data_IF_691588861233
#
_entry.id   IF_691588861233
#
_cell.length_a   1.000
_cell.length_b   1.000
_cell.length_c   1.000
_cell.angle_alpha   90.00
_cell.angle_beta   90.00
_cell.angle_gamma   90.00
#
_symmetry.space_group_name_H-M   'P 1'
#
loop_
_entity.id
_entity.type
_entity.pdbx_description
1 polymer ?
#
# COMPACT_ATOMS: atom_id res chain seq x y z
N UNK A 1 -64.23 -23.95 -39.84
CA UNK A 1 -65.21 -23.93 -38.82
C UNK A 1 -64.57 -24.32 -37.14
N UNK A 2 -64.34 -23.17 -36.58
CA UNK A 2 -64.41 -23.21 -34.34
C UNK A 2 -62.53 -23.34 -34.75
N UNK A 3 -61.73 -22.68 -34.46
CA UNK A 3 -61.54 -21.85 -33.23
C UNK A 3 -61.82 -22.32 -31.51
N UNK A 4 -60.69 -22.27 -30.95
CA UNK A 4 -60.65 -22.67 -29.51
C UNK A 4 -59.87 -22.94 -28.84
N UNK A 5 -58.60 -22.77 -27.85
CA UNK A 5 -58.70 -21.33 -27.11
C UNK A 5 -57.43 -22.09 -26.56
N UNK A 6 -56.42 -20.59 -25.98
CA UNK A 6 -55.78 -20.72 -24.86
C UNK A 6 -56.18 -20.84 -23.43
N UNK A 7 -55.06 -21.75 -22.86
CA UNK A 7 -55.80 -21.16 -21.39
C UNK A 7 -54.01 -21.91 -20.67
N UNK A 8 -52.92 -21.02 -20.31
CA UNK A 8 -52.17 -21.41 -19.50
C UNK A 8 -52.65 -22.06 -17.74
N UNK A 9 -52.01 -22.50 -17.17
CA UNK A 9 -51.86 -22.57 -15.52
C UNK A 9 -51.03 -23.17 -14.94
N UNK A 10 -50.34 -22.22 -14.44
CA UNK A 10 -49.29 -21.94 -13.56
C UNK A 10 -49.57 -23.23 -12.25
N UNK A 11 -49.08 -24.35 -11.92
CA UNK A 11 -49.06 -25.02 -10.87
C UNK A 11 -47.35 -24.61 -9.53
N UNK A 12 -48.01 -24.28 -8.24
CA UNK A 12 -47.53 -24.22 -7.09
C UNK A 12 -46.07 -23.10 -6.86
N UNK A 13 -46.46 -22.08 -6.54
CA UNK A 13 -46.00 -21.46 -5.66
C UNK A 13 -46.63 -21.55 -4.05
N UNK A 14 -45.71 -21.95 -3.37
CA UNK A 14 -46.55 -21.14 -1.98
C UNK A 14 -47.29 -22.69 -1.08
N UNK A 15 -45.88 -23.41 0.03
CA UNK A 15 -46.28 -23.82 1.19
C UNK A 15 -44.49 -23.69 1.98
N UNK A 16 -45.22 -22.47 3.05
CA UNK A 16 -44.40 -22.38 4.32
C UNK A 16 -43.31 -22.05 4.51
N UNK A 17 -42.97 -20.32 4.58
CA UNK A 17 -42.20 -19.70 5.44
C UNK A 17 -42.47 -20.73 6.74
N UNK A 18 -40.49 -20.93 7.02
CA UNK A 18 -40.55 -21.13 8.65
C UNK A 18 -39.02 -20.46 8.73
N UNK A 19 -39.66 -19.41 9.63
CA UNK A 19 -38.07 -18.47 9.67
C UNK A 19 -37.20 -19.26 10.77
N UNK A 20 -35.91 -20.02 10.47
CA UNK A 20 -34.70 -20.43 11.40
C UNK A 20 -33.36 -19.28 11.15
N UNK A 21 -33.47 -18.28 12.03
CA UNK A 21 -32.81 -17.55 12.55
C UNK A 21 -31.96 -18.72 13.00
N UNK A 22 -30.70 -18.14 12.01
CA UNK A 22 -29.31 -18.57 12.36
C UNK A 22 -28.45 -18.10 11.56
N UNK A 23 -28.15 -16.63 11.53
CA UNK A 23 -27.16 -15.99 11.30
C UNK A 23 -25.87 -16.33 11.98
N UNK A 24 -25.41 -17.76 11.29
CA UNK A 24 -23.64 -17.81 11.50
C UNK A 24 -23.02 -16.82 10.81
N UNK A 25 -23.01 -15.80 12.12
CA UNK A 25 -21.95 -14.86 11.71
C UNK A 25 -20.45 -15.60 11.58
N UNK A 26 -19.84 -15.76 10.40
CA UNK A 26 -18.46 -16.38 10.90
C UNK A 26 -17.18 -15.74 11.50
N UNK A 27 -17.69 -16.39 13.04
CA UNK A 27 -16.36 -15.80 13.71
C UNK A 27 -15.53 -16.69 12.98
N UNK A 28 -14.75 -15.31 12.73
CA UNK A 28 -13.22 -15.82 12.39
C UNK A 28 -12.55 -15.57 13.59
N UNK A 29 -12.60 -16.37 14.41
CA UNK A 29 -11.92 -16.39 15.50
C UNK A 29 -10.56 -17.10 15.28
N UNK A 30 -10.03 -16.38 14.47
CA UNK A 30 -8.16 -17.33 14.28
C UNK A 30 -7.58 -17.45 15.72
N UNK A 31 -7.95 -19.16 15.56
CA UNK A 31 -8.05 -20.10 16.81
C UNK A 31 -6.00 -20.03 16.77
N UNK A 32 -5.40 -19.40 17.43
CA UNK A 32 -3.81 -19.18 17.74
C UNK A 32 -3.44 -20.50 17.40
N UNK A 33 -2.74 -20.95 16.25
CA UNK A 33 -2.44 -21.98 15.38
C UNK A 33 -1.24 -22.14 16.60
N UNK A 34 -0.92 -23.32 16.99
CA UNK A 34 -0.18 -23.51 18.26
C UNK A 34 1.35 -23.90 18.30
N UNK A 35 1.71 -23.07 16.88
CA UNK A 35 3.12 -23.20 16.48
C UNK A 35 4.01 -21.89 16.55
N UNK A 36 3.55 -20.88 17.66
CA UNK A 36 4.21 -19.70 18.08
C UNK A 36 5.15 -19.71 19.37
N UNK A 37 6.92 -20.28 18.67
CA UNK A 37 7.66 -20.14 19.88
C UNK A 37 8.23 -19.18 20.26
N UNK A 38 7.52 -18.92 21.76
CA UNK A 38 8.30 -17.00 21.74
C UNK A 38 9.64 -17.70 23.17
N UNK A 39 9.87 -17.05 23.07
CA UNK A 39 11.65 -17.20 23.51
C UNK A 39 11.26 -15.47 25.10
N UNK A 40 11.21 -16.13 26.42
CA UNK A 40 11.74 -15.38 27.13
C UNK A 40 13.30 -15.45 27.79
N UNK A 41 14.36 -16.24 26.87
CA UNK A 41 15.42 -15.88 27.06
C UNK A 41 16.38 -15.10 25.81
N UNK A 42 16.62 -14.27 26.50
CA UNK A 42 17.81 -12.99 25.77
C UNK A 42 18.77 -13.72 25.83
N UNK A 43 19.36 -13.75 24.61
CA UNK A 43 20.78 -14.23 24.64
C UNK A 43 22.07 -13.50 25.05
N UNK A 44 22.81 -13.79 26.19
CA UNK A 44 24.02 -13.02 26.88
C UNK A 44 24.46 -11.68 26.01
N UNK A 45 24.58 -11.87 24.93
CA UNK A 45 25.40 -10.04 24.22
C UNK A 45 24.38 -9.33 24.08
N UNK A 46 23.13 -9.73 23.95
CA UNK A 46 22.17 -9.06 23.78
C UNK A 46 21.59 -8.51 25.14
N UNK A 47 21.45 -9.39 26.23
CA UNK A 47 21.10 -9.01 27.41
C UNK A 47 22.38 -7.82 28.15
N UNK A 48 23.54 -8.14 27.98
CA UNK A 48 24.78 -7.23 27.81
C UNK A 48 24.63 -5.62 27.24
N UNK A 49 24.16 -5.66 26.30
CA UNK A 49 24.02 -4.57 25.15
C UNK A 49 23.02 -3.71 26.29
N UNK A 50 21.50 -3.80 26.33
CA UNK A 50 20.83 -3.78 27.32
C UNK A 50 21.00 -3.26 28.43
N UNK A 51 22.00 -3.86 28.91
CA UNK A 51 22.72 -3.58 30.80
C UNK A 51 23.88 -2.26 30.27
N UNK A 52 24.52 -2.52 29.44
CA UNK A 52 25.30 -1.04 29.06
C UNK A 52 24.57 0.14 28.28
N UNK A 53 23.34 0.02 27.53
CA UNK A 53 22.95 0.81 27.50
C UNK A 53 21.30 1.07 28.60
N UNK A 54 21.15 0.83 29.58
CA UNK A 54 19.76 0.83 30.00
C UNK A 54 19.51 2.51 30.67
N UNK A 55 20.07 3.14 30.54
CA UNK A 55 19.92 4.68 30.40
C UNK A 55 19.12 5.71 29.00
N UNK A 56 19.35 4.26 27.72
CA UNK A 56 18.71 4.50 26.56
C UNK A 56 17.28 4.20 26.62
N UNK A 57 17.94 2.36 26.69
CA UNK A 57 16.73 0.84 26.55
C UNK A 57 16.42 0.94 27.98
N UNK A 58 14.61 0.57 27.69
CA UNK A 58 14.08 -0.68 28.85
C UNK A 58 13.31 -1.92 27.84
N UNK A 59 13.30 -2.81 28.45
CA UNK A 59 12.48 -4.02 27.71
C UNK A 59 11.29 -4.14 28.05
N UNK A 60 10.73 -3.52 27.18
CA UNK A 60 8.80 -3.94 27.21
C UNK A 60 8.42 -5.45 27.40
N UNK A 61 7.89 -5.84 28.86
CA UNK A 61 7.06 -7.33 28.74
C UNK A 61 6.15 -7.22 28.54
N UNK A 62 5.93 -8.40 28.55
CA UNK A 62 4.35 -9.03 28.44
C UNK A 62 2.94 -8.40 28.94
N UNK A 63 3.14 -8.22 30.15
CA UNK A 63 2.29 -7.63 30.77
C UNK A 63 2.13 -6.29 30.60
N UNK A 64 2.81 -5.83 30.02
CA UNK A 64 2.85 -4.04 29.67
C UNK A 64 1.90 -4.18 28.68
N UNK A 65 1.62 -5.16 27.29
CA UNK A 65 0.76 -5.18 26.41
C UNK A 65 -0.47 -5.31 26.59
N UNK A 66 -1.58 -4.44 25.99
CA UNK A 66 -2.80 -4.25 25.94
C UNK A 66 -3.51 -4.89 25.17
N UNK A 67 -3.43 -5.94 24.81
CA UNK A 67 -3.89 -6.99 24.25
C UNK A 67 -5.02 -7.77 24.56
N UNK A 68 -5.75 -8.39 23.94
CA UNK A 68 -6.72 -9.53 24.89
C UNK A 68 -5.82 -10.50 25.77
N UNK A 69 -6.64 -10.45 26.99
CA UNK A 69 -5.93 -11.69 27.66
C UNK A 69 -5.96 -13.06 27.11
N UNK A 70 -6.92 -13.20 26.84
CA UNK A 70 -6.69 -14.79 26.11
C UNK A 70 -5.59 -14.83 25.04
N UNK A 71 -5.28 -13.87 24.21
CA UNK A 71 -4.16 -13.93 23.54
C UNK A 71 -3.03 -13.79 24.20
N UNK A 72 -2.59 -13.35 25.35
CA UNK A 72 -1.33 -13.20 26.31
C UNK A 72 -1.43 -14.26 27.35
N UNK A 73 -2.24 -15.15 27.54
CA UNK A 73 -2.45 -16.03 28.85
C UNK A 73 -1.91 -17.10 28.83
N UNK A 74 -1.35 -17.64 28.02
CA UNK A 74 -0.49 -18.51 27.62
C UNK A 74 1.40 -18.17 27.60
N UNK A 75 1.56 -16.61 28.09
CA UNK A 75 2.51 -16.33 27.82
C UNK A 75 2.97 -15.93 29.51
N UNK A 76 4.75 -16.65 29.78
CA UNK A 76 4.98 -16.02 30.71
C UNK A 76 5.36 -14.22 31.28
N UNK A 77 5.11 -13.92 32.27
CA UNK A 77 5.37 -12.44 32.01
C UNK A 77 6.88 -12.37 31.99
N UNK A 78 7.39 -11.85 30.84
CA UNK A 78 8.92 -11.58 30.09
C UNK A 78 9.09 -10.78 29.22
N UNK A 79 10.63 -10.51 28.59
CA UNK A 79 10.49 -9.69 27.50
C UNK A 79 10.03 -10.21 26.08
N UNK A 80 9.63 -10.29 25.22
CA UNK A 80 9.12 -11.46 23.82
C UNK A 80 10.24 -10.80 23.11
N UNK A 81 10.76 -12.54 22.74
CA UNK A 81 12.03 -12.26 22.40
C UNK A 81 11.17 -13.25 21.03
N UNK A 82 11.70 -12.59 19.55
CA UNK A 82 11.68 -13.76 18.38
C UNK A 82 12.56 -13.65 17.77
N UNK A 83 13.51 -14.79 17.73
CA UNK A 83 14.65 -15.46 17.43
C UNK A 83 13.98 -15.97 15.39
N UNK A 84 14.98 -15.94 14.70
CA UNK A 84 14.52 -16.27 13.27
C UNK A 84 16.06 -15.86 11.90
N UNK A 85 15.92 -16.06 10.79
CA UNK A 85 16.72 -15.29 9.68
C UNK A 85 15.63 -14.75 9.47
N UNK A 86 15.53 -13.34 10.00
CA UNK A 86 15.16 -12.20 9.26
C UNK A 86 15.56 -11.27 8.10
N UNK A 87 16.62 -11.37 8.04
CA UNK A 87 17.43 -10.67 6.82
C UNK A 87 17.82 -11.79 5.76
N UNK A 88 17.33 -13.37 5.92
CA UNK A 88 17.69 -14.64 4.49
C UNK A 88 18.41 -14.59 4.74
N UNK A 89 19.97 -14.33 5.12
CA UNK A 89 21.37 -14.81 5.35
C UNK A 89 22.05 -16.03 5.63
N UNK A 90 20.98 -16.74 6.59
CA UNK A 90 21.40 -18.00 7.10
C UNK A 90 21.72 -17.61 8.45
N UNK A 91 22.42 -17.11 9.08
CA UNK A 91 22.73 -16.61 10.27
C UNK A 91 21.22 -16.17 10.92
N UNK A 92 21.55 -16.62 12.43
CA UNK A 92 20.22 -15.78 13.78
C UNK A 92 20.08 -14.55 13.70
N UNK A 93 18.72 -14.01 13.83
CA UNK A 93 18.48 -12.80 14.18
C UNK A 93 17.58 -12.70 15.64
N UNK A 94 17.64 -11.92 16.50
CA UNK A 94 16.76 -11.67 17.50
C UNK A 94 15.80 -9.91 16.85
N UNK A 95 14.73 -10.19 17.31
CA UNK A 95 13.48 -9.29 17.39
C UNK A 95 13.12 -8.90 19.09
N UNK A 96 12.93 -7.53 19.32
CA UNK A 96 12.34 -7.78 20.69
C UNK A 96 12.15 -6.49 20.66
N UNK A 97 11.24 -5.86 21.83
CA UNK A 97 10.22 -4.58 21.69
C UNK A 97 11.51 -4.00 22.79
N UNK A 98 11.63 -2.66 22.53
CA UNK A 98 12.15 -1.63 23.96
C UNK A 98 11.26 -0.22 23.70
N UNK A 99 11.03 0.33 25.00
CA UNK A 99 10.93 1.87 25.28
C UNK A 99 12.55 2.77 25.23
N UNK A 100 12.37 3.43 24.14
CA UNK A 100 13.15 4.42 24.46
C UNK A 100 12.89 5.62 25.43
N UNK A 101 14.09 6.07 26.56
CA UNK A 101 13.81 6.78 27.34
C UNK A 101 14.42 8.02 26.76
N UNK A 102 15.12 8.73 25.39
CA UNK A 102 15.67 9.52 24.41
C UNK A 102 15.23 9.73 23.74
N UNK A 103 14.56 8.73 22.75
CA UNK A 103 13.58 9.42 21.64
C UNK A 103 12.25 10.10 22.02
N UNK A 104 11.96 11.06 21.74
CA UNK A 104 10.30 11.41 22.85
C UNK A 104 9.96 12.47 20.81
N UNK A 105 8.45 12.09 21.21
CA UNK A 105 8.18 12.81 19.81
C UNK A 105 7.17 14.11 20.48
N UNK A 106 7.39 15.35 19.63
CA UNK A 106 7.10 16.81 19.93
C UNK A 106 5.85 16.72 20.80
N UNK A 107 4.88 16.08 20.48
CA UNK A 107 3.41 16.24 20.94
C UNK A 107 3.06 16.11 22.38
N UNK A 108 3.71 14.93 22.61
CA UNK A 108 3.72 14.06 24.12
C UNK A 108 5.32 14.33 24.91
N UNK A 109 5.12 15.33 25.34
CA UNK A 109 6.38 15.32 26.06
C UNK A 109 6.37 14.74 27.51
N UNK A 110 7.00 13.60 27.62
CA UNK A 110 6.87 12.86 28.64
C UNK A 110 6.39 10.93 28.20
N UNK A 111 6.34 11.10 27.04
CA UNK A 111 5.69 9.62 26.38
C UNK A 111 6.95 9.13 26.32
N UNK A 112 7.66 7.91 26.57
CA UNK A 112 8.85 6.94 25.93
C UNK A 112 8.00 5.74 25.24
N UNK A 113 7.71 6.02 24.06
CA UNK A 113 7.47 5.19 22.48
C UNK A 113 7.92 3.69 22.58
N UNK A 114 7.22 2.75 22.61
CA UNK A 114 8.00 1.49 22.17
C UNK A 114 8.95 1.67 20.67
N UNK A 115 9.81 0.77 20.31
CA UNK A 115 10.43 0.69 19.61
C UNK A 115 10.58 -0.68 19.13
N UNK A 116 10.84 -1.07 18.28
CA UNK A 116 11.06 -2.54 17.62
C UNK A 116 12.57 -2.77 17.03
N UNK A 117 13.39 -3.64 17.96
CA UNK A 117 14.71 -3.78 18.05
C UNK A 117 15.19 -4.82 16.85
N UNK A 118 15.80 -4.75 15.98
CA UNK A 118 16.46 -5.75 15.69
C UNK A 118 17.67 -6.45 15.39
N UNK A 119 18.50 -7.38 16.36
CA UNK A 119 19.65 -8.20 16.27
C UNK A 119 20.03 -8.37 15.02
N UNK A 120 20.52 -7.89 13.34
CA UNK A 120 21.08 -8.80 12.82
C UNK A 120 22.46 -9.40 13.42
N UNK A 121 22.82 -11.10 12.96
CA UNK A 121 23.71 -11.96 12.76
C UNK A 121 24.23 -11.59 14.43
N UNK A 122 23.76 -11.72 15.63
CA UNK A 122 24.11 -11.35 16.85
C UNK A 122 25.11 -12.12 17.21
N UNK A 123 25.22 -13.40 16.64
CA UNK A 123 25.91 -14.28 17.74
C UNK A 123 27.69 -14.12 17.26
N UNK A 124 27.88 -13.42 16.21
CA UNK A 124 29.01 -12.91 15.37
C UNK A 124 29.25 -11.80 15.85
N UNK A 125 29.14 -11.10 16.83
CA UNK A 125 29.47 -9.77 17.33
C UNK A 125 29.54 -9.84 19.01
N UNK A 126 30.00 -9.62 19.52
CA UNK A 126 31.13 -9.08 20.89
C UNK A 126 29.99 -8.32 21.36
N UNK A 127 29.24 -7.06 20.76
CA UNK A 127 28.75 -6.06 20.96
C UNK A 127 28.02 -5.84 19.97
N UNK A 128 26.58 -6.34 19.57
CA UNK A 128 25.89 -6.31 18.73
C UNK A 128 24.69 -5.01 18.92
N UNK A 129 24.96 -4.09 18.07
CA UNK A 129 23.94 -3.41 17.89
C UNK A 129 22.81 -3.10 16.85
N UNK A 130 21.36 -3.02 17.32
CA UNK A 130 20.45 -3.52 16.86
C UNK A 130 19.87 -2.08 15.72
N UNK A 131 19.78 -2.38 14.53
CA UNK A 131 18.52 -1.69 14.05
C UNK A 131 17.34 -1.27 14.48
N UNK A 132 16.61 -0.19 14.77
CA UNK A 132 15.68 0.17 15.23
C UNK A 132 14.67 0.37 14.32
N UNK A 133 13.81 -0.36 14.00
CA UNK A 133 12.47 -0.37 13.04
C UNK A 133 11.86 0.84 13.03
N UNK A 134 11.61 1.47 11.85
CA UNK A 134 11.20 2.72 12.01
C UNK A 134 9.81 2.14 9.92
N UNK A 135 8.45 3.18 10.76
CA UNK A 135 7.37 3.42 9.31
C UNK A 135 8.70 3.61 8.42
N UNK A 136 8.09 3.46 7.00
CA UNK A 136 8.77 3.61 6.17
C UNK A 136 7.58 3.71 4.80
N UNK A 137 7.79 4.20 3.69
CA UNK A 137 6.59 4.48 2.57
C UNK A 137 5.91 5.08 2.71
N UNK A 138 4.30 4.70 2.30
CA UNK A 138 3.36 5.28 2.19
C UNK A 138 2.72 5.24 3.84
N UNK A 139 3.44 4.67 4.32
CA UNK A 139 3.08 4.55 6.26
C UNK A 139 4.09 5.66 6.93
N UNK A 140 5.18 6.46 6.60
CA UNK A 140 5.88 6.70 7.00
C UNK A 140 5.19 8.15 7.63
N UNK A 141 3.73 8.30 8.02
CA UNK A 141 3.26 9.76 8.38
C UNK A 141 3.91 10.36 9.75
N UNK A 142 3.97 11.33 9.91
CA UNK A 142 4.98 11.99 10.37
C UNK A 142 4.91 12.41 12.37
N UNK A 143 3.99 11.78 13.11
CA UNK A 143 4.53 12.28 14.22
C UNK A 143 5.10 11.29 15.35
N UNK A 144 4.99 10.07 14.68
CA UNK A 144 5.63 9.21 15.23
C UNK A 144 5.88 8.09 14.47
N UNK A 145 7.42 7.43 14.40
CA UNK A 145 7.73 6.83 13.36
C UNK A 145 8.06 5.32 13.63
N UNK A 146 7.80 5.09 14.98
CA UNK A 146 7.87 3.63 15.30
C UNK A 146 6.79 2.67 15.04
N UNK A 147 7.51 1.63 14.67
CA UNK A 147 6.16 0.68 13.98
C UNK A 147 5.33 -0.32 15.14
N UNK A 148 5.55 -0.05 16.42
CA UNK A 148 5.06 -0.49 17.70
C UNK A 148 3.79 0.70 17.72
N UNK A 149 2.62 -0.08 18.06
CA UNK A 149 1.38 0.84 18.19
C UNK A 149 1.26 0.70 19.71
N UNK A 150 2.05 2.08 20.16
CA UNK A 150 2.12 2.40 21.60
C UNK A 150 0.79 3.90 21.60
N UNK A 151 -0.29 3.74 21.96
CA UNK A 151 -1.60 4.57 22.16
C UNK A 151 -1.20 4.91 23.65
N UNK A 152 -0.17 6.11 24.05
CA UNK A 152 -0.37 6.84 25.09
C UNK A 152 -1.03 6.50 26.04
N UNK A 153 -2.57 6.66 26.18
CA UNK A 153 -2.96 6.69 27.74
C UNK A 153 -3.42 5.37 27.72
N UNK A 154 -3.88 4.46 26.47
CA UNK A 154 -4.63 3.05 26.59
C UNK A 154 -3.23 2.31 26.37
N UNK A 155 -2.03 2.32 26.30
CA UNK A 155 -0.83 1.07 26.82
C UNK A 155 -0.30 0.73 25.17
N UNK A 156 0.28 -0.66 24.96
CA UNK A 156 0.95 -1.14 23.90
C UNK A 156 -0.06 -1.54 23.25
N UNK A 157 -0.69 -1.58 22.36
CA UNK A 157 -1.64 -2.33 21.64
C UNK A 157 -1.63 -3.41 20.31
N UNK A 158 0.05 -3.38 20.30
CA UNK A 158 0.50 -4.50 19.82
C UNK A 158 1.60 -5.55 19.72
N UNK A 159 1.55 -6.91 19.93
CA UNK A 159 2.47 -7.91 19.85
C UNK A 159 3.49 -8.27 18.47
N UNK A 160 4.56 -8.62 18.76
CA UNK A 160 4.98 -9.45 17.38
C UNK A 160 4.88 -11.07 17.34
N UNK A 161 4.83 -11.24 16.69
CA UNK A 161 4.85 -12.68 16.01
C UNK A 161 5.78 -13.24 15.11
N UNK A 162 6.18 -14.40 14.59
CA UNK A 162 7.09 -14.49 13.75
C UNK A 162 5.92 -15.54 12.62
N UNK A 163 5.81 -15.46 11.45
CA UNK A 163 5.24 -16.20 10.37
C UNK A 163 6.36 -16.52 9.00
N UNK A 164 5.70 -17.47 8.28
CA UNK A 164 6.65 -17.80 6.92
C UNK A 164 5.75 -16.78 6.28
N UNK A 165 6.00 -15.56 5.42
CA UNK A 165 5.39 -15.00 4.23
C UNK A 165 6.49 -14.87 3.51
N UNK A 166 5.67 -15.55 2.06
CA UNK A 166 6.38 -15.53 0.68
C UNK A 166 7.55 -16.26 0.83
N UNK A 167 7.39 -17.39 1.65
CA UNK A 167 8.49 -18.22 1.71
C UNK A 167 9.80 -17.53 2.56
N UNK A 168 9.43 -16.06 3.28
CA UNK A 168 10.61 -15.45 3.87
C UNK A 168 10.31 -15.81 5.73
N UNK A 169 11.01 -16.05 6.75
CA UNK A 169 10.72 -15.76 8.14
C UNK A 169 10.76 -14.47 8.16
N UNK A 170 9.74 -13.82 8.89
CA UNK A 170 9.14 -12.55 8.51
C UNK A 170 8.50 -12.40 10.43
N UNK A 171 8.65 -10.62 10.52
CA UNK A 171 8.53 -10.32 12.03
C UNK A 171 7.36 -9.87 11.55
N UNK A 172 6.01 -10.23 12.43
CA UNK A 172 4.40 -9.81 12.64
C UNK A 172 3.99 -8.71 13.47
N UNK A 173 3.81 -7.62 12.93
CA UNK A 173 3.22 -6.43 14.14
C UNK A 173 1.48 -6.80 14.08
N UNK A 174 1.69 -7.31 15.25
CA UNK A 174 -0.15 -7.63 15.10
C UNK A 174 -0.79 -6.67 16.06
N UNK A 175 -1.85 -6.08 15.80
CA UNK A 175 -2.60 -5.15 16.34
C UNK A 175 -4.15 -5.84 16.51
N UNK A 176 -4.47 -6.40 17.63
CA UNK A 176 -5.71 -6.99 17.78
C UNK A 176 -6.95 -6.68 16.77
N UNK A 177 -7.78 -7.64 16.11
CA UNK A 177 -9.16 -7.10 15.56
C UNK A 177 -8.79 -5.93 14.29
N UNK A 178 -7.77 -5.44 13.68
CA UNK A 178 -7.57 -4.32 13.68
C UNK A 178 -6.98 -4.83 12.39
N UNK A 179 -6.11 -5.27 11.71
CA UNK A 179 -4.58 -5.69 10.88
C UNK A 179 -3.53 -6.21 10.97
N UNK A 180 -2.39 -6.61 10.49
CA UNK A 180 -1.57 -6.99 10.57
C UNK A 180 -0.46 -6.28 9.62
N UNK A 181 0.98 -6.45 10.29
CA UNK A 181 2.21 -5.44 9.48
C UNK A 181 3.09 -6.37 9.46
N UNK A 182 4.06 -6.40 8.26
CA UNK A 182 5.21 -7.68 7.81
C UNK A 182 6.43 -6.65 7.86
N UNK A 183 6.98 -6.67 8.89
CA UNK A 183 8.36 -6.21 8.83
C UNK A 183 9.29 -7.45 7.80
N UNK A 184 9.61 -6.64 6.57
CA UNK A 184 10.36 -8.10 6.00
C UNK A 184 11.80 -6.98 5.41
N UNK A 185 12.76 -8.04 5.36
CA UNK A 185 14.08 -7.21 4.70
C UNK A 185 13.83 -7.44 3.16
N UNK A 186 14.21 -6.29 2.63
CA UNK A 186 14.85 -5.52 2.24
C UNK A 186 16.52 -5.80 1.81
N UNK A 187 16.74 -7.39 0.25
CA UNK A 187 18.11 -7.11 0.32
C UNK A 187 18.88 -6.19 -0.53
N UNK A 188 18.05 -5.30 -0.93
CA UNK A 188 18.34 -4.56 -2.23
C UNK A 188 18.79 -2.85 -1.42
N UNK A 189 17.97 -2.90 -0.40
CA UNK A 189 18.24 -1.49 0.68
C UNK A 189 18.90 -1.69 1.48
N UNK A 190 19.50 -2.94 1.90
CA UNK A 190 20.14 -3.57 2.90
C UNK A 190 18.91 -2.92 4.25
N UNK A 191 18.12 -3.38 4.51
CA UNK A 191 17.42 -2.60 5.25
C UNK A 191 15.46 -3.52 5.31
N UNK A 192 15.00 -2.75 6.52
CA UNK A 192 13.54 -3.81 7.17
C UNK A 192 12.83 -2.59 6.23
N UNK A 193 11.74 -3.49 5.50
CA UNK A 193 10.25 -2.40 5.05
C UNK A 193 9.23 -2.66 6.29
N UNK A 194 8.64 -1.91 6.35
CA UNK A 194 7.66 -1.73 6.96
C UNK A 194 5.74 -1.49 5.71
N UNK A 195 5.20 -2.73 5.96
CA UNK A 195 4.07 -3.27 4.86
C UNK A 195 2.99 -3.81 5.48
N UNK A 196 1.96 -3.18 4.88
CA UNK A 196 0.64 -3.62 5.68
C UNK A 196 0.48 -5.12 5.15
N UNK A 197 -0.15 -5.84 5.48
CA UNK A 197 -0.44 -7.26 5.13
C UNK A 197 -1.56 -7.49 3.99
N UNK A 198 -2.06 -6.45 4.02
CA UNK A 198 -3.17 -6.62 2.59
C UNK A 198 -2.86 -5.89 1.66
N UNK A 199 -1.75 -5.38 1.64
CA UNK A 199 -0.63 -4.96 0.17
C UNK A 199 0.27 -5.86 0.19
N UNK A 200 0.19 -6.96 0.54
CA UNK A 200 1.02 -7.68 0.37
C UNK A 200 1.08 -9.22 -0.55
N UNK A 201 1.17 -9.07 -1.91
CA UNK A 201 0.95 -10.04 -2.67
C UNK A 201 2.15 -11.33 -3.20
N UNK A 202 2.53 -12.38 -2.58
CA UNK A 202 3.31 -13.12 -3.05
C UNK A 202 3.30 -13.51 -4.49
N UNK A 203 2.21 -13.70 -4.91
CA UNK A 203 1.95 -14.48 -6.48
C UNK A 203 2.69 -12.96 -7.34
N UNK A 204 2.98 -11.86 -7.59
CA UNK A 204 3.77 -11.21 -7.90
C UNK A 204 4.96 -11.49 -7.17
N UNK A 205 5.62 -11.72 -8.28
CA UNK A 205 6.68 -12.46 -8.05
C UNK A 205 7.87 -11.66 -7.74
N UNK A 206 8.56 -12.08 -5.86
CA UNK A 206 9.44 -11.16 -5.50
C UNK A 206 10.75 -11.74 -6.09
N UNK A 207 10.85 -12.24 -6.76
CA UNK A 207 12.33 -12.17 -7.49
C UNK A 207 12.61 -11.48 -8.87
N UNK A 208 11.86 -10.23 -8.79
CA UNK A 208 12.52 -9.45 -9.69
C UNK A 208 12.02 -7.92 -9.90
N UNK A 209 11.91 -7.01 -7.81
CA UNK A 209 11.69 -6.08 -8.27
C UNK A 209 12.46 -4.85 -7.04
N UNK A 210 13.64 -5.05 -7.01
CA UNK A 210 14.32 -4.47 -6.08
C UNK A 210 16.26 -4.28 -6.49
N UNK A 211 16.50 -5.35 -7.73
CA UNK A 211 17.63 -4.61 -8.53
C UNK A 211 16.87 -3.01 -9.13
N UNK A 212 15.61 -3.33 -9.61
CA UNK A 212 15.00 -2.50 -10.86
C UNK A 212 14.40 -1.16 -9.73
N UNK A 213 14.05 -1.42 -9.02
CA UNK A 213 13.81 -0.15 -8.28
C UNK A 213 15.08 1.16 -7.85
N UNK A 214 16.26 0.79 -7.69
CA UNK A 214 17.38 1.11 -8.02
C UNK A 214 17.83 1.86 -9.69
N UNK A 215 17.66 0.90 -10.18
CA UNK A 215 17.52 0.68 -11.53
C UNK A 215 16.81 1.82 -12.69
N UNK A 216 15.30 1.59 -11.92
CA UNK A 216 14.48 2.48 -12.41
C UNK A 216 14.24 4.24 -12.07
N UNK A 217 14.63 4.25 -10.62
CA UNK A 217 14.91 5.47 -10.19
C UNK A 217 16.46 6.00 -10.97
N UNK A 218 17.21 5.50 -11.17
CA UNK A 218 18.42 5.94 -11.72
C UNK A 218 17.65 6.21 -13.35
N UNK A 219 16.80 5.46 -14.08
CA UNK A 219 16.39 5.64 -15.35
C UNK A 219 15.63 7.11 -15.57
N UNK A 220 14.89 7.10 -14.59
CA UNK A 220 13.48 7.95 -14.15
C UNK A 220 14.73 9.39 -14.00
N UNK A 221 15.08 9.48 -13.10
CA UNK A 221 16.53 10.16 -12.87
C UNK A 221 17.37 11.11 -14.28
N UNK A 222 17.72 10.06 -15.26
CA UNK A 222 18.22 10.16 -16.26
C UNK A 222 17.87 10.83 -17.12
N UNK A 223 16.66 10.25 -17.04
CA UNK A 223 15.68 10.81 -18.26
C UNK A 223 14.44 12.04 -18.01
N UNK A 224 14.80 12.49 -16.74
CA UNK A 224 14.01 14.04 -16.43
C UNK A 224 14.22 14.96 -17.57
N UNK A 225 15.32 15.16 -17.93
CA UNK A 225 15.38 16.45 -19.32
C UNK A 225 14.64 15.59 -21.06
N UNK A 226 14.09 14.52 -20.44
CA UNK A 226 13.98 13.61 -21.84
C UNK A 226 12.67 12.93 -21.55
N UNK A 227 11.63 13.41 -20.27
CA UNK A 227 10.45 12.43 -19.72
C UNK A 227 9.60 12.26 -20.40
N UNK A 228 9.38 12.35 -21.97
CA UNK A 228 8.57 12.08 -22.74
C UNK A 228 8.91 10.98 -23.68
N UNK A 229 9.85 10.55 -23.31
CA UNK A 229 10.93 9.24 -23.92
C UNK A 229 10.09 8.00 -23.01
N UNK A 230 10.08 8.59 -21.78
CA UNK A 230 9.84 7.54 -21.12
C UNK A 230 8.15 7.10 -20.93
N UNK A 231 7.26 8.41 -20.95
CA UNK A 231 5.93 8.21 -20.93
C UNK A 231 5.35 7.84 -22.35
N UNK A 232 6.28 7.74 -23.41
CA UNK A 232 5.74 7.70 -24.86
C UNK A 232 5.85 6.10 -25.02
N UNK A 233 6.60 5.66 -23.92
CA UNK A 233 7.78 4.50 -25.21
C UNK A 233 7.55 3.23 -23.98
N UNK A 234 7.38 3.84 -22.84
CA UNK A 234 7.83 2.56 -21.50
C UNK A 234 6.33 2.65 -20.57
N UNK A 235 5.58 3.23 -20.74
CA UNK A 235 4.02 3.29 -19.64
C UNK A 235 3.36 2.32 -20.60
N UNK A 236 2.91 2.96 -21.63
CA UNK A 236 1.53 2.08 -22.03
C UNK A 236 2.41 1.39 -23.17
N UNK A 237 2.84 -0.04 -23.69
CA UNK A 237 2.98 -0.80 -24.56
C UNK A 237 2.38 -1.66 -25.10
N UNK A 238 2.66 -2.90 -26.15
CA UNK A 238 1.89 -3.87 -26.88
C UNK A 238 2.61 -4.78 -26.18
N UNK A 239 1.72 -5.77 -26.05
CA UNK A 239 2.93 -7.31 -26.65
C UNK A 239 2.48 -7.86 -27.72
N UNK A 240 3.19 -8.62 -28.10
CA UNK A 240 3.15 -9.49 -29.22
C UNK A 240 1.68 -9.94 -30.17
N UNK A 241 1.03 -10.08 -29.25
CA UNK A 241 -0.52 -10.30 -29.93
C UNK A 241 -1.17 -8.78 -29.94
N UNK A 242 -0.52 -7.53 -29.57
CA UNK A 242 -1.25 -6.37 -29.65
C UNK A 242 -2.18 -5.88 -28.54
N UNK A 243 -2.15 -7.03 -27.28
CA UNK A 243 -2.33 -6.31 -26.26
C UNK A 243 -1.92 -5.35 -25.71
N UNK A 244 -2.70 -4.27 -24.93
CA UNK A 244 -2.00 -3.36 -23.61
C UNK A 244 -1.06 -3.89 -22.88
N UNK A 245 0.21 -2.95 -22.62
CA UNK A 245 0.55 -3.77 -21.67
C UNK A 245 0.53 -2.71 -20.66
N UNK A 246 0.55 -2.25 -19.24
CA UNK A 246 1.21 -1.31 -18.83
C UNK A 246 1.80 -1.38 -17.15
N UNK A 247 3.02 -0.66 -17.85
CA UNK A 247 3.92 -0.67 -16.67
C UNK A 247 3.89 0.12 -14.85
N UNK A 248 2.85 -0.46 -14.24
CA UNK A 248 2.73 0.06 -12.88
C UNK A 248 3.60 0.73 -12.07
N UNK A 249 4.98 0.43 -12.34
CA UNK A 249 6.02 0.43 -11.61
C UNK A 249 6.58 2.11 -11.65
N UNK A 250 6.63 2.09 -13.28
CA UNK A 250 6.62 4.01 -13.85
C UNK A 250 6.07 4.33 -12.60
N UNK A 251 4.32 4.16 -13.19
CA UNK A 251 3.35 4.87 -12.49
C UNK A 251 3.37 5.22 -11.04
N UNK A 252 4.04 4.17 -10.18
CA UNK A 252 3.88 4.29 -8.87
C UNK A 252 4.84 5.03 -8.69
N UNK A 253 5.85 4.80 -9.29
CA UNK A 253 7.30 5.96 -9.39
C UNK A 253 6.83 7.46 -9.20
N UNK A 254 6.10 7.60 -10.34
CA UNK A 254 5.56 9.18 -10.78
C UNK A 254 4.63 9.52 -9.29
N UNK A 255 3.97 8.56 -9.04
CA UNK A 255 2.74 8.81 -7.78
C UNK A 255 3.68 9.17 -6.19
N UNK A 256 5.01 8.63 -6.11
CA UNK A 256 5.71 8.24 -4.93
C UNK A 256 6.54 9.74 -5.14
N UNK A 257 7.08 10.28 -6.15
CA UNK A 257 8.40 11.07 -6.03
C UNK A 257 7.75 12.46 -6.49
N UNK A 258 6.86 12.66 -7.15
CA UNK A 258 6.21 13.92 -7.69
C UNK A 258 5.97 15.05 -6.18
N UNK A 259 6.45 15.80 -6.23
CA UNK A 259 6.42 17.04 -5.37
C UNK A 259 5.43 18.43 -6.04
N UNK A 260 5.07 19.45 -4.97
CA UNK A 260 4.34 20.47 -5.59
C UNK A 260 5.41 20.98 -6.51
N UNK A 261 7.09 20.91 -6.29
CA UNK A 261 7.77 21.98 -7.64
C UNK A 261 8.51 20.84 -8.07
N UNK A 262 8.35 19.76 -8.79
CA UNK A 262 8.96 18.64 -9.55
C UNK A 262 7.25 18.16 -10.15
N UNK A 263 7.19 17.82 -11.04
CA UNK A 263 5.72 17.83 -11.36
C UNK A 263 6.48 17.08 -12.92
N UNK A 264 6.98 16.83 -13.65
CA UNK A 264 8.05 16.83 -15.03
C UNK A 264 7.64 15.51 -15.18
N UNK A 265 7.36 14.20 -14.94
CA UNK A 265 6.47 13.10 -15.11
C UNK A 265 5.15 13.19 -15.31
N UNK A 266 4.72 13.75 -14.41
CA UNK A 266 2.77 14.45 -14.58
C UNK A 266 2.46 14.88 -15.70
N UNK A 267 3.35 15.98 -16.03
CA UNK A 267 2.62 16.75 -17.09
C UNK A 267 3.30 16.07 -18.71
N UNK A 268 4.19 15.27 -18.78
CA UNK A 268 4.67 14.60 -19.68
C UNK A 268 3.38 13.36 -20.21
N UNK A 269 2.99 12.71 -18.99
CA UNK A 269 1.99 12.01 -19.05
C UNK A 269 0.69 12.36 -19.59
N UNK A 270 0.56 13.26 -18.51
CA UNK A 270 -1.24 14.15 -19.39
C UNK A 270 -0.67 14.32 -20.41
N UNK A 271 0.29 14.72 -21.13
CA UNK A 271 0.69 15.41 -22.61
C UNK A 271 0.22 13.92 -23.45
N UNK A 272 0.96 13.13 -23.28
CA UNK A 272 0.89 11.56 -23.41
C UNK A 272 -0.66 10.99 -23.95
N UNK A 273 -1.18 11.11 -22.87
CA UNK A 273 -3.01 10.69 -22.48
C UNK A 273 -3.37 11.90 -23.21
N UNK A 274 -3.54 13.07 -23.55
CA UNK A 274 -4.12 14.67 -23.98
C UNK A 274 -4.19 13.93 -25.43
N UNK A 275 -2.86 13.68 -25.89
CA UNK A 275 -3.19 13.30 -27.45
C UNK A 275 -3.44 12.08 -27.90
N UNK A 276 -3.09 11.37 -27.30
CA UNK A 276 -3.89 9.92 -27.25
C UNK A 276 -5.26 9.72 -27.36
N UNK A 277 -5.96 10.85 -26.84
CA UNK A 277 -7.43 10.89 -26.96
C UNK A 277 -7.97 12.13 -28.46
N UNK A 278 -6.58 12.82 -28.47
CA UNK A 278 -7.44 13.83 -29.85
C UNK A 278 -7.01 12.81 -31.07
N UNK A 279 -5.84 12.43 -30.96
CA UNK A 279 -5.62 11.51 -32.54
C UNK A 279 -6.67 10.23 -32.48
N UNK A 280 -7.08 9.72 -31.76
CA UNK A 280 -8.45 9.06 -31.86
C UNK A 280 -9.80 9.61 -32.02
N UNK A 281 -10.35 10.49 -31.43
CA UNK A 281 -11.31 10.87 -31.49
C UNK A 281 -11.51 12.77 -32.64
N UNK A 282 -10.87 13.03 -32.79
CA UNK A 282 -10.41 14.38 -33.96
C UNK A 282 -9.43 13.46 -35.23
N UNK A 283 -8.52 12.90 -35.18
CA UNK A 283 -7.47 12.46 -36.30
C UNK A 283 -7.90 11.43 -36.38
N UNK A 284 -8.67 10.40 -36.02
CA UNK A 284 -9.02 8.79 -36.50
C UNK A 284 -7.64 8.12 -36.42
N UNK A 285 -6.32 8.43 -36.04
CA UNK A 285 -5.29 7.94 -35.63
C UNK A 285 -5.40 7.09 -34.84
N UNK A 286 -5.52 5.78 -34.87
CA UNK A 286 -6.16 4.52 -33.60
C UNK A 286 -4.54 3.85 -33.52
N UNK A 287 -3.62 4.04 -32.73
CA UNK A 287 -2.54 3.61 -32.20
C UNK A 287 -3.30 2.27 -31.03
N UNK A 288 -4.67 3.00 -30.27
CA UNK A 288 -4.90 2.05 -29.40
C UNK A 288 -6.26 1.98 -29.73
N UNK A 289 -6.91 0.61 -29.40
CA UNK A 289 -8.42 0.55 -29.34
C UNK A 289 -9.33 1.15 -28.43
N UNK A 290 -10.47 1.59 -28.84
CA UNK A 290 -11.09 2.61 -27.40
C UNK A 290 -10.99 2.10 -26.10
N UNK A 291 -11.01 0.71 -25.70
CA UNK A 291 -11.47 0.06 -25.16
C UNK A 291 -9.76 -0.28 -24.06
N UNK A 292 -8.63 -0.23 -25.10
CA UNK A 292 -7.45 0.08 -24.36
C UNK A 292 -7.26 1.45 -24.14
N UNK A 293 -7.41 2.60 -24.94
CA UNK A 293 -7.36 3.96 -24.65
C UNK A 293 -8.22 4.39 -23.13
N UNK A 294 -9.38 3.96 -22.82
CA UNK A 294 -10.24 4.10 -21.61
C UNK A 294 -9.16 3.24 -20.56
N UNK A 295 -8.61 2.11 -20.91
CA UNK A 295 -7.98 1.81 -19.87
C UNK A 295 -6.67 2.49 -19.73
N UNK A 296 -5.95 2.64 -20.14
CA UNK A 296 -4.48 4.04 -20.03
C UNK A 296 -5.26 5.24 -19.70
N UNK A 297 -6.14 5.69 -19.96
CA UNK A 297 -6.93 7.00 -19.22
C UNK A 297 -6.90 6.61 -17.54
N UNK A 298 -7.88 5.84 -17.48
CA UNK A 298 -7.86 5.17 -15.93
C UNK A 298 -6.60 4.94 -15.28
N UNK A 299 -5.57 4.25 -15.69
CA UNK A 299 -4.39 4.04 -15.68
C UNK A 299 -3.84 5.42 -15.12
N UNK A 300 -3.72 6.09 -16.42
CA UNK A 300 -2.82 7.16 -15.86
C UNK A 300 -3.66 8.51 -15.28
N UNK A 301 -5.06 8.40 -14.77
CA UNK A 301 -5.76 9.38 -13.96
C UNK A 301 -4.91 8.86 -12.55
N UNK A 302 -5.45 7.54 -12.09
CA UNK A 302 -5.80 7.02 -11.32
C UNK A 302 -3.85 7.29 -10.34
N UNK A 303 -2.85 7.53 -11.35
CA UNK A 303 -1.78 8.35 -11.09
C UNK A 303 -1.71 9.70 -10.60
N UNK A 304 -2.01 10.56 -12.38
CA UNK A 304 -2.09 12.33 -11.96
C UNK A 304 -3.09 12.99 -11.47
N UNK A 305 -4.73 12.71 -11.39
CA UNK A 305 -5.32 13.17 -10.89
C UNK A 305 -5.40 13.78 -9.64
N UNK A 306 -5.22 12.75 -8.53
CA UNK A 306 -4.70 13.14 -7.01
C UNK A 306 -3.67 13.85 -7.02
N UNK A 307 -2.62 13.67 -7.77
CA UNK A 307 -1.41 14.34 -7.39
C UNK A 307 -1.80 16.08 -7.85
N UNK A 308 -2.30 16.40 -8.84
CA UNK A 308 -3.01 17.53 -9.14
C UNK A 308 -3.87 18.03 -7.93
N UNK A 309 -4.70 17.30 -7.77
CA UNK A 309 -5.86 17.61 -6.48
C UNK A 309 -4.78 17.94 -5.46
N UNK A 310 -3.82 17.63 -4.76
CA UNK A 310 -3.19 17.86 -3.74
C UNK A 310 -2.22 19.02 -4.07
N UNK A 311 -1.62 19.17 -5.34
CA UNK A 311 -0.34 19.38 -5.35
C UNK A 311 -0.55 21.84 -6.17
N UNK A 312 -1.95 21.23 -7.19
CA UNK A 312 -1.96 22.50 -7.89
C UNK A 312 -2.15 23.78 -6.94
N UNK A 313 -2.63 23.77 -5.91
CA UNK A 313 -2.71 24.98 -5.56
C UNK A 313 -1.51 25.86 -4.86
N UNK A 314 -0.63 24.71 -4.43
CA UNK A 314 0.43 25.14 -4.02
C UNK A 314 1.99 25.48 -4.56
N UNK A 315 1.55 25.16 -6.02
CA UNK A 315 2.66 25.58 -7.14
C UNK A 315 1.46 25.83 -8.40
N UNK A 316 0.91 26.81 -8.63
CA UNK A 316 0.21 27.04 -9.83
C UNK A 316 1.32 27.34 -10.84
N UNK A 317 2.21 27.84 -10.84
CA UNK A 317 2.67 28.28 -12.25
C UNK A 317 3.31 27.00 -12.35
N UNK A 318 3.32 26.06 -11.81
CA UNK A 318 4.11 24.34 -11.76
C UNK A 318 3.27 23.98 -12.76
N UNK A 319 2.13 24.15 -12.11
CA UNK A 319 1.06 22.37 -12.61
C UNK A 319 0.15 23.26 -13.41
N UNK A 320 0.08 24.40 -13.82
CA UNK A 320 -0.75 24.89 -14.72
C UNK A 320 -0.05 25.13 -16.13
N UNK A 321 0.80 24.98 -16.70
CA UNK A 321 2.11 24.77 -17.59
C UNK A 321 0.99 24.91 -19.16
N UNK A 322 0.24 25.44 -19.45
CA UNK A 322 -0.82 25.67 -20.48
C UNK A 322 -1.56 24.59 -20.44
N UNK A 323 -2.04 23.71 -19.57
CA UNK A 323 -2.74 22.62 -19.39
C UNK A 323 -3.51 23.04 -17.89
N UNK A 324 -4.98 23.71 -17.95
CA UNK A 324 -5.69 23.66 -16.56
C UNK A 324 -6.44 22.45 -16.67
N UNK A 325 -6.27 21.89 -16.11
CA UNK A 325 -7.10 20.58 -15.45
C UNK A 325 -6.13 19.12 -15.19
N UNK A 326 -6.66 18.06 -14.86
CA UNK A 326 -6.53 17.22 -14.75
C UNK A 326 -7.16 16.09 -15.89
N UNK A 327 -6.69 14.91 -16.18
CA UNK A 327 -6.54 13.74 -17.37
C UNK A 327 -8.48 13.30 -17.26
N UNK A 328 -9.26 13.59 -16.34
CA UNK A 328 -10.12 13.21 -16.42
C UNK A 328 -11.60 14.27 -16.83
N UNK A 329 -11.25 15.90 -16.16
CA UNK A 329 -11.43 16.75 -15.94
C UNK A 329 -11.12 17.28 -17.70
N UNK A 330 -10.34 17.04 -18.52
CA UNK A 330 -10.42 16.88 -19.88
C UNK A 330 -10.95 16.08 -20.61
N UNK A 331 -11.32 14.45 -20.30
CA UNK A 331 -12.31 13.75 -20.80
C UNK A 331 -14.09 14.14 -20.42
N UNK A 332 -14.23 14.45 -19.68
CA UNK A 332 -15.17 15.40 -19.01
C UNK A 332 -15.59 16.65 -19.71
N UNK A 333 -14.45 17.86 -19.59
CA UNK A 333 -15.33 18.92 -20.51
C UNK A 333 -15.20 19.03 -22.74
N UNK A 334 -14.16 18.29 -22.56
CA UNK A 334 -13.69 18.44 -24.09
C UNK A 334 -14.77 17.81 -24.86
N UNK A 335 -14.79 16.04 -24.31
CA UNK A 335 -15.74 14.86 -25.09
C UNK A 335 -16.84 14.33 -24.00
N UNK A 336 -17.82 15.32 -23.39
CA UNK A 336 -18.86 15.08 -22.77
C UNK A 336 -19.58 13.75 -23.02
N UNK A 337 -20.05 13.94 -24.45
CA UNK A 337 -21.04 13.27 -24.66
C UNK A 337 -20.40 11.80 -25.78
N UNK A 338 -19.14 11.46 -25.78
CA UNK A 338 -18.45 10.33 -26.51
C UNK A 338 -17.64 9.69 -25.67
N UNK A 339 -16.63 10.08 -24.99
CA UNK A 339 -15.41 9.47 -24.61
C UNK A 339 -15.98 9.52 -22.85
N UNK A 340 -16.17 10.56 -22.18
CA UNK A 340 -16.72 10.68 -21.19
C UNK A 340 -17.73 9.43 -20.57
N UNK A 341 -18.98 9.30 -21.31
CA UNK A 341 -20.05 8.24 -20.94
C UNK A 341 -19.18 6.92 -20.92
N UNK A 342 -18.97 6.78 -22.12
CA UNK A 342 -18.62 5.24 -22.30
C UNK A 342 -16.88 5.01 -21.71
N UNK A 343 -16.56 6.37 -20.73
CA UNK A 343 -15.39 6.09 -19.88
C UNK A 343 -15.98 5.41 -18.64
N UNK A 344 -16.95 6.19 -18.29
CA UNK A 344 -18.09 5.89 -16.93
C UNK A 344 -17.98 4.69 -16.93
N UNK A 345 -18.91 4.23 -18.26
CA UNK A 345 -19.54 2.67 -18.29
C UNK A 345 -18.54 1.72 -18.13
N UNK A 346 -17.93 1.52 -19.18
CA UNK A 346 -16.70 0.69 -18.63
C UNK A 346 -15.48 0.67 -18.02
N UNK A 347 -15.52 1.69 -16.96
CA UNK A 347 -15.22 1.99 -15.39
C UNK A 347 -15.94 0.97 -14.50
N UNK A 348 -17.24 1.48 -14.74
CA UNK A 348 -18.01 0.55 -13.49
C UNK A 348 -18.26 -0.80 -13.70
N UNK A 349 -18.18 -1.47 -15.20
CA UNK A 349 -17.79 -2.41 -15.41
C UNK A 349 -16.85 -3.31 -15.06
N UNK A 350 -16.03 -2.90 -14.71
CA UNK A 350 -14.72 -2.75 -15.09
C UNK A 350 -14.22 -2.85 -13.30
N UNK A 351 -15.28 -2.69 -12.44
CA UNK A 351 -14.69 -2.58 -11.17
C UNK A 351 -14.24 -1.86 -10.79
N UNK A 352 -13.65 -0.95 -11.96
CA UNK A 352 -12.67 0.62 -11.74
C UNK A 352 -11.05 0.05 -12.17
N UNK A 353 -11.19 -1.22 -12.68
CA UNK A 353 -10.01 -2.01 -12.44
C UNK A 353 -9.25 -2.14 -11.37
N UNK A 354 -9.31 -2.38 -10.28
CA UNK A 354 -9.48 -2.40 -8.65
C UNK A 354 -8.62 -1.05 -8.32
N UNK A 355 -8.53 -0.08 -9.08
CA UNK A 355 -7.93 1.17 -9.32
C UNK A 355 -8.19 2.37 -7.74
N UNK A 356 -7.57 2.21 -6.79
CA UNK A 356 -7.85 2.88 -5.57
C UNK A 356 -8.54 4.55 -5.76
N UNK A 357 -8.13 5.01 -6.76
CA UNK A 357 -8.20 6.40 -6.55
C UNK A 357 -9.60 6.83 -7.85
N UNK A 358 -9.51 6.00 -8.77
CA UNK A 358 -10.19 6.14 -10.45
C UNK A 358 -11.58 6.86 -9.44
N UNK A 359 -12.31 6.29 -8.45
CA UNK A 359 -13.24 6.51 -8.24
C UNK A 359 -14.34 8.02 -7.72
N UNK A 360 -13.19 8.62 -6.74
CA UNK A 360 -12.83 9.19 -6.01
C UNK A 360 -12.78 10.69 -7.29
N UNK A 361 -11.53 9.98 -8.29
CA UNK A 361 -11.45 11.41 -9.18
C UNK A 361 -12.37 11.42 -10.72
N UNK A 362 -13.01 10.53 -10.83
CA UNK A 362 -14.08 10.50 -11.31
C UNK A 362 -15.58 11.78 -11.29
N UNK A 363 -15.38 12.00 -9.46
CA UNK A 363 -16.36 12.71 -8.85
C UNK A 363 -15.51 14.11 -8.87
N UNK A 364 -14.79 14.07 -9.05
CA UNK A 364 -14.05 15.44 -8.66
C UNK A 364 -13.51 16.33 -10.00
N UNK A 365 -13.43 15.21 -11.37
CA UNK A 365 -13.56 15.94 -12.60
C UNK A 365 -15.12 16.72 -12.71
N UNK A 366 -15.70 16.15 -12.14
CA UNK A 366 -17.51 17.09 -12.58
C UNK A 366 -17.18 18.29 -11.64
N UNK A 367 -16.37 18.89 -10.61
CA UNK A 367 -16.61 19.87 -10.08
C UNK A 367 -16.16 20.95 -10.55
N UNK A 368 -15.21 20.90 -11.42
CA UNK A 368 -14.72 22.08 -12.64
C UNK A 368 -16.33 22.77 -13.06
N UNK A 369 -17.29 22.33 -13.33
CA UNK A 369 -18.23 22.64 -14.18
C UNK A 369 -19.35 23.45 -12.84
N UNK A 370 -18.59 23.02 -11.83
CA UNK A 370 -19.66 24.11 -10.64
C UNK A 370 -19.46 25.29 -10.43
N UNK A 371 -18.22 25.45 -10.63
CA UNK A 371 -17.43 26.86 -10.16
C UNK A 371 -16.53 27.76 -11.48
N UNK A 372 -16.30 26.95 -12.47
CA UNK A 372 -15.60 27.30 -13.24
C UNK A 372 -14.33 26.98 -13.03
N UNK A 373 -13.52 27.21 -14.30
CA UNK A 373 -11.96 27.27 -13.86
C UNK A 373 -12.08 28.24 -12.51
N UNK A 374 -10.40 28.02 -11.49
CA UNK A 374 -10.05 28.79 -10.79
C UNK A 374 -9.34 30.44 -11.44
#
# INVERSE_FOLDING_TARGET
MKVLSISIIFYLLFIGCKKNDNTSVINNTATLADNQNYSCEIPSVIADYFRVNKATWELVQINELKVEKETLSKLKNCPLVLEGDFDGNGDKDIAIMARSKKIRYDEVKDHNYAFLLVFNNYEKSRNPEPLIIRKNGEYADDEVQTVIYDQYNEGIWSYLSKENVCGKETIVVRIPESSSFYIIWDKNKNAYQYINSLDLDCNKNNTSKLSDSNELEKMMKQNVSSSENVTDQLIFTKDSNNNLQINTEILNYIQTYTTATDNTYVIALQKYVTHAIIQYYNRNERQWTEDQLIKIIAYASNTTDPLHKKFWKESPENWHQGMWGNILSFCYLVYPKTLWVKLQSQLKTENYYNLSNVKEMVSYAQEFDKFGPP
#
